data_IF_923170953202
#
_entry.id   IF_923170953202
#
_cell.length_a   1.000
_cell.length_b   1.000
_cell.length_c   1.000
_cell.angle_alpha   90.00
_cell.angle_beta   90.00
_cell.angle_gamma   90.00
#
_symmetry.space_group_name_H-M   'P 1'
#
loop_
_entity.id
_entity.type
_entity.pdbx_description
1 polymer ?
#
# COMPACT_ATOMS: atom_id res chain seq x y z
N UNK A 1 16.65 20.97 21.43
CA UNK A 1 16.28 20.19 20.69
C UNK A 1 16.12 19.81 19.89
N UNK A 2 16.67 18.45 18.90
CA UNK A 2 16.58 18.55 17.54
C UNK A 2 15.04 18.11 17.52
N UNK A 3 14.38 18.67 16.39
CA UNK A 3 13.23 17.97 15.65
C UNK A 3 13.25 17.01 15.51
N UNK A 4 12.68 15.98 16.08
CA UNK A 4 12.71 14.29 15.78
C UNK A 4 11.77 14.70 14.38
N UNK A 5 12.37 14.96 13.32
CA UNK A 5 11.34 14.68 11.82
C UNK A 5 10.88 13.01 11.87
N UNK A 6 9.49 12.80 12.51
CA UNK A 6 8.57 11.70 12.16
C UNK A 6 9.08 11.07 10.91
N UNK A 7 9.71 10.14 10.50
CA UNK A 7 9.99 9.53 8.84
C UNK A 7 8.64 8.69 8.80
N UNK A 8 7.65 9.84 7.66
CA UNK A 8 6.36 8.99 7.57
C UNK A 8 6.75 7.88 5.79
N UNK A 9 6.17 6.89 5.89
CA UNK A 9 6.67 6.09 4.96
C UNK A 9 5.30 5.65 4.65
N UNK A 10 4.85 5.21 3.36
CA UNK A 10 3.31 4.16 3.00
C UNK A 10 3.80 3.06 2.35
N UNK A 11 3.10 2.60 1.96
CA UNK A 11 2.92 1.27 0.99
C UNK A 11 1.21 1.14 0.72
N UNK A 12 1.24 0.28 -0.80
CA UNK A 12 -0.45 0.03 -0.81
C UNK A 12 0.23 -1.83 -0.86
N UNK A 13 -1.36 -2.73 -0.92
CA UNK A 13 -0.96 -4.05 -0.83
C UNK A 13 -2.02 -3.88 -1.15
N UNK A 14 -2.52 -5.52 -1.53
CA UNK A 14 -4.09 -5.96 -1.96
C UNK A 14 -4.14 -7.38 -1.14
N UNK A 15 -5.24 -7.45 -0.69
CA UNK A 15 -5.48 -8.77 0.13
C UNK A 15 -6.91 -9.62 -0.29
N UNK A 16 -6.92 -10.87 -0.05
CA UNK A 16 -8.50 -11.47 -0.33
C UNK A 16 -9.33 -10.39 0.42
N UNK A 17 -10.73 -11.08 -0.05
CA UNK A 17 -11.99 -10.31 0.37
C UNK A 17 -13.07 -11.28 0.24
N UNK A 18 -14.17 -11.20 0.78
CA UNK A 18 -15.41 -11.85 0.66
C UNK A 18 -15.67 -12.14 -0.53
N UNK A 19 -16.27 -13.41 -1.42
CA UNK A 19 -17.42 -13.39 -3.02
C UNK A 19 -16.21 -12.82 -3.94
N UNK A 20 -14.59 -13.47 -3.69
CA UNK A 20 -13.95 -13.40 -4.99
C UNK A 20 -13.74 -11.82 -5.14
N UNK A 21 -13.96 -11.06 -4.15
CA UNK A 21 -13.01 -9.51 -4.23
C UNK A 21 -11.94 -9.19 -3.56
N UNK A 22 -11.70 -8.50 -4.04
CA UNK A 22 -9.84 -7.74 -3.42
C UNK A 22 -9.97 -6.81 -2.78
N UNK A 23 -9.57 -6.38 -1.28
CA UNK A 23 -9.42 -5.32 -1.30
C UNK A 23 -7.91 -4.35 -1.14
N UNK A 24 -7.74 -3.45 -1.34
CA UNK A 24 -6.88 -2.25 -1.56
C UNK A 24 -6.50 -1.78 -0.49
N UNK A 25 -5.53 -1.85 0.15
CA UNK A 25 -5.08 -1.36 1.13
C UNK A 25 -3.68 -0.25 1.37
N UNK A 26 -3.97 0.81 2.04
CA UNK A 26 -2.90 1.46 2.44
C UNK A 26 -2.39 1.46 3.80
N UNK A 27 -1.11 1.25 3.90
CA UNK A 27 -0.38 1.07 5.29
C UNK A 27 0.18 2.40 5.45
N UNK A 28 0.40 2.85 6.62
CA UNK A 28 1.10 4.27 6.72
C UNK A 28 2.06 3.07 7.47
N UNK A 29 3.39 3.93 7.79
CA UNK A 29 4.88 3.75 8.81
C UNK A 29 4.93 4.40 9.80
N UNK A 30 5.25 4.81 10.64
CA UNK A 30 6.52 6.10 11.43
C UNK A 30 7.45 5.28 12.39
N UNK A 31 8.25 6.28 11.62
CA UNK A 31 9.73 5.67 11.91
C UNK A 31 10.67 4.16 11.49
N UNK A 32 9.67 3.47 10.13
CA UNK A 32 9.84 2.06 10.44
C UNK A 32 9.16 1.62 10.99
N UNK A 33 8.28 1.60 11.90
CA UNK A 33 7.20 0.95 12.96
C UNK A 33 5.70 0.81 11.70
N UNK A 34 5.18 -0.08 11.75
CA UNK A 34 3.77 -0.40 11.31
C UNK A 34 3.11 0.79 12.17
N UNK A 35 2.17 2.06 11.54
CA UNK A 35 1.54 3.13 12.15
C UNK A 35 -0.07 2.64 12.32
N UNK A 36 -0.43 2.27 10.78
CA UNK A 36 -1.95 1.87 10.35
C UNK A 36 -2.09 1.10 8.83
N UNK A 37 -3.43 0.75 8.91
CA UNK A 37 -3.85 0.61 7.61
C UNK A 37 -5.15 0.84 7.41
N UNK A 38 -5.62 0.71 6.29
CA UNK A 38 -6.83 1.43 5.49
C UNK A 38 -7.44 0.92 4.23
N UNK A 39 -8.45 0.60 3.89
CA UNK A 39 -8.97 -0.21 3.09
C UNK A 39 -9.17 0.74 2.05
N UNK A 40 -9.42 1.04 1.27
CA UNK A 40 -9.48 2.09 0.01
C UNK A 40 -10.35 1.77 -0.84
N UNK A 41 -10.46 0.31 -1.45
CA UNK A 41 -11.32 0.16 -2.38
C UNK A 41 -11.67 -1.55 -2.07
N UNK A 42 -12.57 -1.66 -2.61
CA UNK A 42 -13.42 -3.40 -2.11
C UNK A 42 -13.72 -3.56 -3.47
N UNK A 43 -12.83 -4.18 -4.59
CA UNK A 43 -12.82 -4.78 -6.12
C UNK A 43 -12.40 -6.15 -6.61
N UNK A 44 -12.91 -6.51 -7.56
CA UNK A 44 -12.55 -7.88 -8.32
C UNK A 44 -11.32 -8.28 -8.16
N UNK A 45 -10.45 -8.89 -8.67
CA UNK A 45 -9.08 -8.78 -8.70
C UNK A 45 -8.68 -7.89 -10.24
N UNK A 46 -8.82 -8.11 -11.12
CA UNK A 46 -8.26 -7.49 -12.06
C UNK A 46 -8.38 -6.30 -12.11
N UNK A 47 -9.30 -5.48 -11.68
CA UNK A 47 -9.56 -4.21 -11.22
C UNK A 47 -8.70 -3.25 -9.80
N UNK A 48 -8.23 -4.43 -8.77
CA UNK A 48 -7.52 -4.03 -8.11
C UNK A 48 -5.81 -3.83 -8.54
N UNK A 49 -6.05 -5.21 -9.42
CA UNK A 49 -4.30 -4.81 -9.87
C UNK A 49 -4.41 -3.45 -10.51
N UNK A 50 -5.54 -2.93 -11.62
CA UNK A 50 -5.19 -2.01 -11.99
C UNK A 50 -4.88 -0.58 -11.27
N UNK A 51 -5.85 -1.03 -9.96
CA UNK A 51 -6.17 0.45 -9.12
C UNK A 51 -4.30 0.55 -8.84
N UNK A 52 -3.77 -0.38 -8.05
CA UNK A 52 -2.49 -0.36 -7.64
C UNK A 52 -1.43 -0.21 -8.89
N UNK A 53 -1.52 -0.27 -9.87
CA UNK A 53 -0.69 0.56 -10.98
C UNK A 53 -0.84 1.64 -11.23
N UNK A 54 -2.45 2.27 -10.95
CA UNK A 54 -2.26 3.83 -11.66
C UNK A 54 -1.94 4.57 -9.92
N UNK A 55 -2.14 3.86 -9.35
CA UNK A 55 -1.33 4.30 -7.89
C UNK A 55 0.28 4.57 -7.68
N UNK A 56 0.46 3.82 -8.03
CA UNK A 56 2.40 3.71 -8.45
C UNK A 56 2.61 4.33 -9.62
N UNK A 57 2.21 4.71 -10.49
CA UNK A 57 2.17 5.54 -11.27
C UNK A 57 1.90 7.02 -11.00
N UNK A 58 0.75 7.30 -10.64
CA UNK A 58 0.15 8.92 -9.94
C UNK A 58 1.56 9.04 -8.73
N UNK A 59 1.84 8.15 -7.96
CA UNK A 59 2.78 8.36 -6.90
C UNK A 59 4.80 8.97 -7.89
N UNK A 60 4.53 8.23 -8.31
CA UNK A 60 5.93 8.83 -9.40
C UNK A 60 5.86 9.92 -9.65
N UNK A 61 4.69 9.97 -10.47
CA UNK A 61 4.65 10.97 -11.67
C UNK A 61 4.55 12.45 -10.01
N UNK A 62 4.11 12.28 -8.97
CA UNK A 62 3.67 13.98 -7.82
C UNK A 62 5.31 13.73 -7.47
N UNK A 63 6.04 12.86 -7.78
CA UNK A 63 7.58 12.72 -6.80
C UNK A 63 7.47 12.13 -5.53
N UNK A 64 6.59 11.44 -5.03
CA UNK A 64 6.16 10.49 -3.50
C UNK A 64 6.44 9.60 -3.24
N UNK A 65 7.76 8.99 -4.43
CA UNK A 65 8.63 7.81 -4.24
C UNK A 65 9.61 7.80 -2.98
N UNK A 66 9.78 9.14 -2.31
CA UNK A 66 10.74 8.98 -1.70
C UNK A 66 10.16 8.62 -0.55
N UNK A 67 8.56 8.61 -0.18
CA UNK A 67 7.82 8.63 0.98
C UNK A 67 7.45 6.74 0.55
N UNK A 68 7.93 5.72 0.19
CA UNK A 68 7.69 4.38 -0.18
C UNK A 68 8.69 3.80 0.39
N UNK A 69 7.81 3.02 1.24
CA UNK A 69 8.72 1.77 2.27
C UNK A 69 9.68 1.34 1.08
N UNK A 70 11.21 1.01 1.57
CA UNK A 70 12.04 0.10 1.09
C UNK A 70 11.69 -1.35 0.84
N UNK A 71 10.70 -1.74 1.55
CA UNK A 71 10.28 -3.10 1.54
C UNK A 71 9.75 -3.57 0.27
N UNK A 72 10.22 -5.10 -0.37
CA UNK A 72 10.13 -4.94 -1.49
C UNK A 72 9.38 -4.88 -2.20
N UNK A 73 9.19 -3.92 -3.76
CA UNK A 73 8.23 -3.80 -4.68
C UNK A 73 7.45 -4.75 -5.13
N UNK A 74 7.26 -6.14 -4.77
CA UNK A 74 6.46 -6.93 -5.19
C UNK A 74 5.10 -6.10 -4.78
N UNK A 75 4.30 -6.30 -5.60
CA UNK A 75 2.53 -6.79 -5.26
C UNK A 75 2.43 -8.03 -4.73
N UNK A 76 2.88 -8.39 -3.12
CA UNK A 76 2.28 -9.42 -2.55
C UNK A 76 1.65 -9.88 -2.06
N UNK A 77 0.98 -10.23 -3.33
CA UNK A 77 -0.05 -11.56 -3.22
C UNK A 77 -0.01 -11.90 -1.87
N UNK A 78 -0.65 -11.63 -0.84
CA UNK A 78 -1.18 -12.65 0.38
C UNK A 78 -1.86 -13.36 -0.38
N UNK A 79 -1.50 -14.37 -0.64
CA UNK A 79 -2.68 -15.97 -0.68
C UNK A 79 -2.08 -15.88 0.72
N UNK A 80 -3.32 -15.27 1.49
CA UNK A 80 -4.21 -16.41 2.30
C UNK A 80 -4.51 -17.16 2.07
N UNK A 81 -3.92 -18.22 2.21
CA UNK A 81 -4.57 -19.74 2.17
C UNK A 81 -5.70 -20.27 2.79
N UNK A 82 -7.19 -20.75 2.06
CA UNK A 82 -8.16 -20.49 2.36
C UNK A 82 -8.33 -21.79 3.18
#
# INVERSE_FOLDING_TARGET
>A
MAEQTDKIRFDLRMRPAADGRFEVLLRLYRDGLFASETSIAVVKEGKAKLILRMADYQLARQGYRQFLSEMPAVLQFDAVAA
#
